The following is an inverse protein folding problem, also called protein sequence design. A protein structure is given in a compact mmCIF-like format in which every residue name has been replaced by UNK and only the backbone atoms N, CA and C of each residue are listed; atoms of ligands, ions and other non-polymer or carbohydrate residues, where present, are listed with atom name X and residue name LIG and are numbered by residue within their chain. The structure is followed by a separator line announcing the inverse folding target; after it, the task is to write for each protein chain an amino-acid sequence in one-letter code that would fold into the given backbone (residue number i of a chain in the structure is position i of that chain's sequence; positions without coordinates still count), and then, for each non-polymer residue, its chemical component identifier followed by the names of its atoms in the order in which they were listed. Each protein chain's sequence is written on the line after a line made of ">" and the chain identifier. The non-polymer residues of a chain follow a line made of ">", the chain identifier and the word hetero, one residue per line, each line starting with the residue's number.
data_IF_793486713303
#
_entry.id   IF_793486713303
#
_cell.length_a   1.000
_cell.length_b   1.000
_cell.length_c   1.000
_cell.angle_alpha   90.00
_cell.angle_beta   90.00
_cell.angle_gamma   90.00
#
_symmetry.space_group_name_H-M   'P 1'
#
loop_
_entity.id
_entity.type
_entity.pdbx_description
1 polymer ?
#
# COMPACT_ATOMS: atom_id res chain seq x y z
N UNK A 1 -8.87 15.40 3.05
CA UNK A 1 -7.30 15.52 3.40
C UNK A 1 -6.86 14.30 4.41
N UNK A 2 -5.26 13.90 4.25
CA UNK A 2 -5.26 12.48 4.90
C UNK A 2 -4.70 12.26 5.91
N UNK A 3 -5.39 12.35 7.40
CA UNK A 3 -5.68 12.83 8.56
C UNK A 3 -5.56 10.98 9.18
N UNK A 4 -5.43 10.09 8.49
CA UNK A 4 -5.64 8.86 9.31
C UNK A 4 -4.73 7.97 8.19
N UNK A 5 -3.68 6.82 8.43
CA UNK A 5 -3.08 7.08 9.67
C UNK A 5 -1.91 7.89 10.10
N UNK A 6 -1.65 8.06 11.01
CA UNK A 6 -0.43 9.17 11.60
C UNK A 6 0.49 9.37 10.88
N UNK A 7 0.92 9.91 10.35
CA UNK A 7 2.28 10.08 8.93
C UNK A 7 3.60 9.28 9.84
N UNK A 8 3.75 9.43 11.65
CA UNK A 8 4.48 9.55 12.06
C UNK A 8 4.46 7.68 12.46
N UNK A 9 3.46 7.31 12.83
CA UNK A 9 3.37 5.89 12.85
C UNK A 9 3.13 4.76 12.13
N UNK A 10 3.18 5.24 10.87
CA UNK A 10 3.44 4.86 9.23
C UNK A 10 5.20 4.81 8.52
N UNK A 11 5.61 5.91 9.38
CA UNK A 11 7.56 6.31 8.41
C UNK A 11 8.00 4.94 9.81
N UNK A 12 7.30 4.57 10.58
CA UNK A 12 8.09 3.84 12.46
C UNK A 12 7.59 2.98 11.27
N UNK A 13 7.03 1.72 10.52
CA UNK A 13 7.03 0.86 9.71
C UNK A 13 7.70 0.27 8.68
N UNK A 14 8.53 1.26 8.40
CA UNK A 14 9.42 1.48 7.32
C UNK A 14 10.56 2.17 7.69
N UNK A 15 10.85 2.13 8.57
CA UNK A 15 12.14 2.58 9.12
C UNK A 15 12.77 3.78 8.65
N UNK A 16 12.38 4.17 7.77
CA UNK A 16 12.67 5.65 6.78
C UNK A 16 11.75 6.39 5.78
N UNK A 17 11.62 7.65 6.10
CA UNK A 17 10.72 8.35 5.09
C UNK A 17 11.24 8.02 3.47
N UNK A 18 12.30 7.45 3.43
CA UNK A 18 12.70 7.01 1.98
C UNK A 18 11.58 6.00 1.63
N UNK A 19 11.74 4.35 2.30
CA UNK A 19 10.95 3.63 2.69
C UNK A 19 9.60 3.72 2.94
N UNK A 20 9.33 4.23 3.23
CA UNK A 20 7.83 4.60 2.92
C UNK A 20 7.27 5.16 1.49
N UNK A 21 8.36 5.97 1.18
CA UNK A 21 7.41 6.49 -0.11
C UNK A 21 8.12 5.71 -0.98
N UNK A 22 8.75 4.45 -1.28
CA UNK A 22 8.42 3.06 -2.43
C UNK A 22 7.97 2.25 -1.98
N UNK A 23 7.74 1.89 -0.65
CA UNK A 23 7.16 0.97 -0.18
C UNK A 23 5.02 1.43 -0.92
N UNK A 24 4.96 2.25 -0.37
CA UNK A 24 3.32 3.08 -0.82
C UNK A 24 3.51 3.12 -1.77
N UNK A 25 4.49 3.96 -2.76
CA UNK A 25 4.03 3.56 -4.54
C UNK A 25 4.15 2.45 -5.24
N UNK A 26 5.18 1.65 -4.57
CA UNK A 26 4.86 0.47 -5.41
C UNK A 26 3.48 -0.31 -5.17
N UNK A 27 3.23 -0.20 -3.91
CA UNK A 27 2.16 -0.85 -3.50
C UNK A 27 0.86 -0.32 -4.39
N UNK A 28 0.70 1.12 -4.17
CA UNK A 28 -0.50 2.17 -5.08
C UNK A 28 -0.65 1.81 -6.33
N UNK A 29 0.57 1.11 -7.00
CA UNK A 29 0.30 0.93 -8.31
C UNK A 29 0.35 -0.29 -8.62
N UNK A 30 0.03 -1.79 -7.37
CA UNK A 30 -0.63 -2.68 -7.76
C UNK A 30 -1.98 -2.72 -7.50
N UNK A 31 -2.58 -1.66 -6.64
CA UNK A 31 -4.10 -1.63 -6.01
C UNK A 31 -4.23 -1.24 -7.87
N UNK A 32 -4.01 0.13 -7.74
CA UNK A 32 -4.79 0.73 -9.57
C UNK A 32 -4.40 -0.20 -10.51
N UNK A 33 -3.27 -1.28 -10.43
CA UNK A 33 -3.52 -2.40 -11.60
C UNK A 33 -4.88 -3.27 -11.41
N UNK A 34 -4.68 -3.82 -10.11
CA UNK A 34 -6.23 -4.41 -9.62
C UNK A 34 -7.16 -3.59 -9.78
N UNK A 35 -7.54 -2.77 -10.08
CA UNK A 35 -9.10 -1.97 -10.01
C UNK A 35 -9.39 -1.75 -11.55
N UNK A 36 -8.02 -1.41 -12.11
CA UNK A 36 -8.22 -1.30 -13.88
C UNK A 36 -7.94 -2.41 -14.76
N UNK A 37 -7.47 -3.46 -14.11
CA UNK A 37 -7.75 -4.90 -14.58
C UNK A 37 -9.10 -6.05 -13.83
N UNK A 38 -9.92 -5.37 -13.18
CA UNK A 38 -10.82 -6.08 -12.69
C UNK A 38 -12.01 -6.35 -13.97
N UNK A 39 -11.58 -5.87 -14.90
CA UNK A 39 -12.60 -6.33 -16.06
C UNK A 39 -12.25 -6.77 -17.48
N UNK A 40 -10.92 -7.54 -16.90
CA UNK A 40 -9.72 -7.80 -18.25
C UNK A 40 -9.82 -9.71 -17.97
N UNK A 41 -10.55 -9.78 -16.77
CA UNK A 41 -9.70 -11.37 -16.54
C UNK A 41 -8.82 -11.69 -16.04
N UNK A 42 -7.98 -10.98 -16.27
CA UNK A 42 -6.12 -10.92 -15.72
C UNK A 42 -6.35 -10.93 -14.47
N UNK A 43 -5.54 -12.56 -13.53
CA UNK A 43 -5.57 -12.27 -12.53
C UNK A 43 -4.42 -11.92 -11.53
N UNK A 44 -4.03 -11.04 -11.92
CA UNK A 44 -2.36 -10.44 -11.75
C UNK A 44 -1.77 -9.88 -10.30
N UNK A 45 -2.86 -8.96 -9.89
CA UNK A 45 -2.68 -8.07 -8.78
C UNK A 45 -3.69 -8.85 -7.96
N UNK A 46 -2.72 -8.53 -6.71
CA UNK A 46 -3.50 -8.62 -5.31
C UNK A 46 -4.38 -7.07 -4.78
N UNK A 47 -5.56 -8.17 -4.14
CA UNK A 47 -6.53 -6.57 -4.09
C UNK A 47 -6.43 -5.91 -2.85
N UNK A 48 -7.21 -4.28 -2.17
CA UNK A 48 -6.51 -4.10 -1.44
C UNK A 48 -7.22 -5.30 -0.28
N UNK A 49 -5.79 -5.21 0.92
CA UNK A 49 -6.25 -5.67 2.03
C UNK A 49 -7.09 -4.94 2.80
N UNK A 50 -6.70 -4.17 3.40
CA UNK A 50 -7.48 -2.98 4.46
C UNK A 50 -8.80 -2.81 4.04
N UNK A 51 -10.12 -2.69 4.52
CA UNK A 51 -11.02 -1.71 4.07
C UNK A 51 -11.25 -0.55 4.69
N UNK A 52 -10.55 0.14 3.67
CA UNK A 52 -10.50 1.32 3.05
C UNK A 52 -11.86 2.24 2.55
N UNK A 53 -11.62 3.19 3.59
CA UNK A 53 -13.09 4.21 2.78
C UNK A 53 -12.43 4.90 1.76
N UNK A 54 -11.24 4.81 1.76
CA UNK A 54 -10.60 5.89 0.60
C UNK A 54 -10.50 5.18 -0.68
N UNK A 55 -11.11 6.18 -2.23
CA UNK A 55 -11.01 5.20 -3.24
C UNK A 55 -9.24 5.78 -3.78
N UNK A 56 -8.81 6.39 -3.37
CA UNK A 56 -6.85 6.58 -3.79
C UNK A 56 -6.58 5.07 -3.18
N UNK A 57 -5.22 5.04 -4.15
CA UNK A 57 -4.38 4.03 -4.45
C UNK A 57 -3.77 3.90 -2.88
N UNK A 58 -2.99 5.14 -3.29
CA UNK A 58 -1.76 5.49 -2.03
C UNK A 58 -2.34 5.84 -1.21
N UNK A 59 -3.95 6.25 -0.76
CA UNK A 59 -4.19 6.34 1.25
C UNK A 59 -4.55 4.40 1.10
N UNK A 60 -5.06 3.85 0.11
CA UNK A 60 -5.06 2.46 0.76
C UNK A 60 -3.83 1.71 1.00
N UNK A 61 -2.57 1.90 0.33
CA UNK A 61 -1.63 1.42 0.72
C UNK A 61 -0.97 2.21 1.94
N UNK A 62 -1.03 3.12 2.44
CA UNK A 62 -0.79 3.40 3.39
C UNK A 62 -1.26 2.70 4.51
N UNK A 63 -2.68 3.09 4.70
CA UNK A 63 -3.18 2.43 5.40
C UNK A 63 -3.09 0.75 5.72
N UNK A 64 -2.84 -0.01 4.58
CA UNK A 64 -2.35 -1.26 4.20
C UNK A 64 -0.78 -1.66 5.42
N UNK A 65 -0.12 -0.67 5.35
CA UNK A 65 1.15 -0.70 5.92
C UNK A 65 1.19 -0.30 7.24
N UNK A 66 0.12 0.93 7.60
CA UNK A 66 -0.35 1.04 9.10
C UNK A 66 -0.78 -0.05 9.85
N UNK A 67 -1.70 -1.04 9.45
CA UNK A 67 -2.38 -2.74 9.65
C UNK A 67 -1.21 -3.16 9.41
N UNK A 68 0.31 -3.91 9.33
CA UNK A 68 1.17 -4.51 9.21
C UNK A 68 0.85 -5.55 7.88
N UNK A 69 0.06 -5.10 6.90
CA UNK A 69 -0.25 -5.91 5.99
C UNK A 69 0.31 -5.66 4.71
N UNK A 70 1.48 -4.72 4.85
CA UNK A 70 2.60 -5.27 3.98
C UNK A 70 3.33 -4.22 4.40
N UNK A 71 4.94 -5.26 3.78
CA UNK A 71 6.02 -4.83 4.90
C UNK A 71 7.23 -5.09 3.82
N UNK A 72 8.24 -4.66 4.25
CA UNK A 72 9.70 -4.56 3.20
C UNK A 72 9.71 -6.05 2.89
N UNK A 73 10.06 -6.67 2.08
CA UNK A 73 10.89 -8.41 2.00
C UNK A 73 11.81 -8.14 2.92
N UNK A 74 12.51 -9.49 3.45
CA UNK A 74 14.17 -9.43 4.03
C UNK A 74 14.79 -9.98 2.26
N UNK A 75 15.97 -9.49 2.44
CA UNK A 75 16.91 -9.58 1.59
C UNK A 75 17.13 -10.85 1.69
N UNK A 76 17.06 -12.02 0.70
CA UNK A 76 17.24 -13.41 0.72
C UNK A 76 18.89 -12.81 0.20
N UNK A 77 19.90 -14.17 0.97
CA UNK A 77 21.20 -14.95 1.43
C UNK A 77 21.36 -14.97 -0.07
#
# INVERSE_FOLDING_TARGET
>A
MMIEPPIGAVVAKTGTRFGLVVLSARRARQINAYFNELGAGIGGYIPPQVHSMSRKPLSIALEEIYEDKVVIAPVEE
#
